data_IF_270027573840
#
_entry.id   IF_270027573840
#
_cell.length_a   1.000
_cell.length_b   1.000
_cell.length_c   1.000
_cell.angle_alpha   90.00
_cell.angle_beta   90.00
_cell.angle_gamma   90.00
#
_symmetry.space_group_name_H-M   'P 1'
#
loop_
_entity.id
_entity.type
_entity.pdbx_description
1 polymer ?
#
# COMPACT_ATOMS: atom_id res chain seq x y z
N UNK A 1 -3.37 15.94 22.66
CA UNK A 1 -4.06 14.92 21.79
C UNK A 1 -3.40 13.99 21.48
N UNK A 2 -3.66 12.30 21.61
CA UNK A 2 -2.16 11.46 21.38
C UNK A 2 -2.95 10.47 20.11
N UNK A 3 -1.47 10.83 19.20
CA UNK A 3 -1.83 10.59 17.78
C UNK A 3 -2.20 8.94 17.80
N UNK A 4 -2.88 8.71 16.60
CA UNK A 4 -3.54 7.62 16.33
C UNK A 4 -2.35 6.10 16.49
N UNK A 5 -2.55 5.35 17.01
CA UNK A 5 -1.15 3.78 17.04
C UNK A 5 -1.31 3.87 16.17
N UNK A 6 0.36 3.64 15.59
CA UNK A 6 0.84 3.60 14.23
C UNK A 6 0.62 2.32 14.46
N UNK A 7 0.41 1.43 13.27
CA UNK A 7 0.11 0.20 12.87
C UNK A 7 1.20 -0.43 13.12
N UNK A 8 1.01 -1.19 14.27
CA UNK A 8 1.78 -2.15 14.79
C UNK A 8 3.44 -2.46 13.86
N UNK A 9 4.53 -2.05 14.42
CA UNK A 9 5.56 -2.61 13.63
C UNK A 9 5.44 -3.66 13.26
N UNK A 10 5.90 -4.89 11.83
CA UNK A 10 5.88 -5.81 11.58
C UNK A 10 7.18 -6.38 12.51
N UNK A 11 6.65 -6.74 13.77
CA UNK A 11 7.13 -7.10 14.91
C UNK A 11 7.95 -8.48 14.88
N UNK A 12 7.65 -9.42 13.52
CA UNK A 12 8.18 -10.67 13.68
C UNK A 12 9.35 -10.69 12.60
N UNK A 13 9.39 -9.38 12.06
CA UNK A 13 10.55 -9.24 11.15
C UNK A 13 11.54 -8.26 11.38
N UNK A 14 10.99 -6.90 12.01
CA UNK A 14 12.08 -6.07 12.73
C UNK A 14 12.71 -6.12 13.99
N UNK A 15 12.52 -7.13 14.10
CA UNK A 15 12.84 -7.55 15.85
C UNK A 15 13.91 -8.99 15.85
N UNK A 16 13.55 -9.79 15.16
CA UNK A 16 13.59 -10.89 14.64
C UNK A 16 15.10 -11.73 14.18
N UNK A 17 15.43 -12.89 13.99
CA UNK A 17 16.48 -13.49 13.33
C UNK A 17 16.67 -13.30 11.86
N UNK A 18 16.04 -12.46 11.28
CA UNK A 18 15.39 -11.81 9.55
C UNK A 18 16.20 -10.21 9.55
N UNK A 19 16.37 -9.50 10.77
CA UNK A 19 16.62 -8.23 11.35
C UNK A 19 17.90 -7.88 9.89
N UNK A 20 19.00 -8.25 10.04
CA UNK A 20 20.23 -8.32 9.11
C UNK A 20 19.76 -8.22 7.55
N UNK A 21 18.48 -9.11 7.09
CA UNK A 21 18.86 -9.26 6.06
C UNK A 21 17.79 -8.11 5.41
N UNK A 22 16.74 -7.90 6.64
CA UNK A 22 15.59 -6.82 5.85
C UNK A 22 16.31 -5.30 6.06
N UNK A 23 16.76 -5.23 7.11
CA UNK A 23 17.87 -3.99 7.09
C UNK A 23 18.85 -3.52 5.71
N UNK A 24 19.37 -4.61 5.33
CA UNK A 24 19.96 -4.65 4.32
C UNK A 24 19.34 -4.22 2.80
N UNK A 25 18.04 -4.84 2.91
CA UNK A 25 17.13 -4.83 1.64
C UNK A 25 16.70 -3.33 1.80
N UNK A 26 16.18 -3.08 2.69
CA UNK A 26 15.68 -1.57 2.66
C UNK A 26 17.18 -0.67 2.39
N UNK A 27 18.69 -0.50 3.05
CA UNK A 27 19.26 0.08 2.38
C UNK A 27 19.92 -0.24 1.07
N UNK A 28 19.75 -1.16 0.76
CA UNK A 28 20.09 -1.06 -1.09
C UNK A 28 19.27 -1.18 -2.08
N UNK A 29 17.49 -0.95 -1.88
CA UNK A 29 16.34 -0.51 -2.64
C UNK A 29 16.53 0.73 -2.48
N UNK A 30 17.07 1.49 -1.44
CA UNK A 30 16.72 3.08 -1.49
C UNK A 30 18.07 3.85 -2.03
N UNK A 31 19.11 2.93 -1.79
CA UNK A 31 20.48 3.35 -2.67
C UNK A 31 20.01 3.08 -4.11
N UNK A 32 19.43 2.19 -4.59
CA UNK A 32 19.25 1.47 -6.19
C UNK A 32 18.24 2.91 -6.83
N UNK A 33 17.46 3.11 -5.57
CA UNK A 33 16.08 4.36 -6.33
C UNK A 33 16.62 5.40 -6.21
N UNK A 34 17.46 5.96 -4.83
CA UNK A 34 18.51 7.47 -5.30
C UNK A 34 19.38 7.58 -6.53
N UNK A 35 19.61 6.34 -6.90
CA UNK A 35 20.57 6.52 -7.96
C UNK A 35 19.67 6.13 -9.51
N UNK A 36 18.18 6.50 -9.77
CA UNK A 36 17.62 5.95 -10.82
C UNK A 36 17.66 4.66 -10.88
N UNK A 37 18.01 3.63 -10.68
CA UNK A 37 18.64 2.50 -10.61
C UNK A 37 17.46 1.38 -10.70
N UNK A 38 16.09 2.45 -11.11
CA UNK A 38 14.77 1.31 -10.89
C UNK A 38 14.39 -0.14 -11.75
N UNK A 39 15.23 -0.07 -12.54
CA UNK A 39 15.68 -1.84 -13.48
C UNK A 39 16.12 -2.35 -12.89
N UNK A 40 16.80 -2.42 -11.53
CA UNK A 40 18.19 -2.79 -10.86
C UNK A 40 16.98 -3.47 -9.66
N UNK A 41 16.00 -2.37 -9.15
CA UNK A 41 15.04 -3.15 -8.63
C UNK A 41 14.12 -3.83 -9.26
N UNK A 42 13.52 -3.63 -10.25
CA UNK A 42 12.78 -4.06 -11.09
C UNK A 42 13.84 -6.05 -11.28
N UNK A 43 14.73 -5.81 -11.60
CA UNK A 43 15.40 -7.37 -11.49
C UNK A 43 15.51 -7.60 -10.46
N UNK A 44 15.58 -7.34 -9.38
CA UNK A 44 15.89 -8.02 -8.15
C UNK A 44 14.34 -8.59 -6.98
N UNK A 45 12.96 -7.76 -7.93
CA UNK A 45 11.75 -8.44 -7.71
C UNK A 45 11.55 -9.67 -8.38
N UNK A 46 12.22 -9.71 -9.92
CA UNK A 46 11.96 -11.09 -10.27
C UNK A 46 12.49 -11.95 -9.93
N UNK A 47 14.40 -11.87 -9.32
CA UNK A 47 14.89 -12.97 -8.50
C UNK A 47 14.23 -13.28 -7.43
N UNK A 48 13.53 -12.76 -6.41
CA UNK A 48 12.63 -13.05 -5.31
C UNK A 48 11.38 -13.42 -5.82
N UNK A 49 11.13 -13.20 -6.72
CA UNK A 49 9.46 -13.92 -6.80
C UNK A 49 10.26 -15.60 -7.22
N UNK A 50 11.51 -16.09 -8.03
CA UNK A 50 11.84 -17.19 -7.84
C UNK A 50 11.71 -17.52 -7.45
N UNK A 51 12.88 -17.10 -5.90
CA UNK A 51 12.72 -17.53 -4.56
C UNK A 51 11.91 -18.02 -3.66
N UNK A 52 10.78 -16.97 -4.28
CA UNK A 52 9.42 -17.46 -2.85
C UNK A 52 8.48 -18.62 -3.46
N UNK A 53 8.61 -19.01 -4.99
CA UNK A 53 8.26 -19.86 -5.72
C UNK A 53 8.94 -21.25 -5.51
N UNK A 54 10.60 -21.31 -5.30
CA UNK A 54 11.16 -22.07 -4.85
C UNK A 54 10.73 -22.42 -3.81
N UNK A 55 10.94 -21.95 -2.55
CA UNK A 55 10.76 -22.31 -0.89
C UNK A 55 9.37 -22.34 -0.98
N UNK A 56 8.56 -21.64 -1.62
CA UNK A 56 6.86 -22.32 -1.74
C UNK A 56 7.08 -23.99 -1.63
N UNK A 57 7.50 -24.37 -3.04
CA UNK A 57 7.44 -25.76 -3.09
C UNK A 57 8.01 -26.58 -2.43
N UNK A 58 9.46 -26.14 -2.06
CA UNK A 58 10.17 -26.90 -0.37
C UNK A 58 9.36 -26.93 0.75
N UNK A 59 8.71 -25.86 1.21
CA UNK A 59 7.58 -25.56 2.26
C UNK A 59 6.49 -27.48 1.90
N UNK A 60 5.86 -27.01 0.83
CA UNK A 60 4.99 -28.03 0.28
C UNK A 60 5.10 -29.38 0.37
N UNK A 61 6.58 -29.53 -0.05
CA UNK A 61 6.95 -31.02 -0.25
C UNK A 61 7.71 -31.12 0.97
N UNK A 62 8.01 -30.66 1.95
CA UNK A 62 8.74 -30.98 3.25
C UNK A 62 8.17 -31.34 4.57
N UNK A 63 6.45 -30.00 4.48
CA UNK A 63 6.39 -29.63 5.81
C UNK A 63 6.75 -28.49 6.85
N UNK A 64 8.29 -28.11 6.15
CA UNK A 64 8.62 -27.18 7.37
C UNK A 64 8.65 -25.82 7.67
N UNK A 65 8.28 -25.65 8.70
CA UNK A 65 7.92 -24.28 9.14
C UNK A 65 8.95 -23.52 8.90
N UNK A 66 9.93 -23.29 9.60
CA UNK A 66 10.97 -22.77 9.45
C UNK A 66 11.35 -22.12 7.26
N UNK A 67 10.85 -22.92 7.01
CA UNK A 67 10.71 -22.43 5.62
C UNK A 67 9.37 -21.31 4.83
N UNK A 68 8.64 -21.58 5.92
CA UNK A 68 7.18 -21.14 5.66
C UNK A 68 7.52 -19.14 6.26
N UNK A 69 8.54 -19.40 7.38
CA UNK A 69 9.03 -17.92 7.68
C UNK A 69 9.99 -17.38 6.80
N UNK A 70 10.81 -17.71 5.75
CA UNK A 70 11.57 -17.28 4.53
C UNK A 70 10.66 -17.12 3.89
N UNK A 71 9.21 -17.42 3.52
CA UNK A 71 8.39 -17.49 2.18
C UNK A 71 8.12 -15.83 2.72
N UNK A 72 7.79 -15.59 3.85
CA UNK A 72 7.15 -14.61 4.24
C UNK A 72 7.80 -13.31 4.21
N UNK A 73 9.09 -13.19 4.85
CA UNK A 73 10.74 -12.72 4.62
C UNK A 73 10.84 -11.95 3.53
N UNK A 74 10.83 -13.09 2.36
CA UNK A 74 10.95 -12.43 0.70
C UNK A 74 9.57 -11.95 0.53
N UNK A 75 8.26 -12.45 0.88
CA UNK A 75 7.02 -11.52 0.27
C UNK A 75 7.29 -10.21 0.78
N UNK A 76 7.42 -10.07 2.39
CA UNK A 76 8.13 -8.14 2.75
C UNK A 76 8.85 -7.50 1.28
N UNK A 77 10.02 -8.26 1.66
CA UNK A 77 10.99 -8.01 0.73
C UNK A 77 10.60 -7.13 -0.68
N UNK A 78 9.64 -8.31 -1.15
CA UNK A 78 9.15 -7.93 -2.36
C UNK A 78 8.02 -6.91 -2.37
N UNK A 79 7.94 -6.24 -1.38
CA UNK A 79 6.27 -5.34 -1.26
C UNK A 79 7.20 -4.24 -0.73
N UNK A 80 8.28 -3.94 0.23
CA UNK A 80 9.10 -3.35 0.09
C UNK A 80 9.87 -2.26 -1.37
N UNK A 81 10.52 -3.62 -2.05
CA UNK A 81 10.55 -3.56 -3.46
C UNK A 81 9.91 -2.56 -4.17
N UNK A 82 8.89 -2.71 -4.25
CA UNK A 82 7.46 -2.18 -4.63
C UNK A 82 7.11 -0.83 -4.30
N UNK A 83 7.34 -0.62 -3.19
CA UNK A 83 6.91 0.80 -2.25
C UNK A 83 8.45 2.05 -2.91
N UNK A 84 9.57 1.42 -2.48
CA UNK A 84 10.40 2.25 -3.52
C UNK A 84 10.96 2.62 -4.60
N UNK A 85 10.36 1.24 -5.74
CA UNK A 85 10.13 1.68 -6.76
C UNK A 85 9.14 2.32 -7.32
N UNK A 86 7.97 2.47 -6.47
CA UNK A 86 6.78 3.31 -6.83
C UNK A 86 7.22 4.73 -6.58
N UNK A 87 7.60 4.94 -5.12
CA UNK A 87 8.21 5.91 -5.27
C UNK A 87 9.03 7.18 -5.77
N UNK A 88 10.17 6.31 -6.47
CA UNK A 88 11.37 6.98 -7.34
C UNK A 88 10.78 7.13 -8.88
N UNK A 89 9.55 6.32 -9.52
CA UNK A 89 9.90 5.62 -10.72
C UNK A 89 8.85 6.68 -11.48
N UNK A 90 9.65 6.92 -13.22
CA UNK A 90 8.86 7.36 -13.94
C UNK A 90 7.79 7.54 -14.62
N UNK A 91 6.79 7.90 -15.33
CA UNK A 91 5.27 6.70 -15.60
C UNK A 91 5.36 5.83 -16.22
N UNK A 92 6.74 5.43 -17.25
CA UNK A 92 6.87 4.50 -17.84
C UNK A 92 7.14 3.16 -17.04
N UNK A 93 7.84 3.18 -15.70
CA UNK A 93 8.10 2.45 -15.14
C UNK A 93 6.65 2.29 -13.58
N UNK A 94 6.26 2.91 -13.64
CA UNK A 94 4.64 2.67 -13.06
C UNK A 94 3.86 2.40 -13.89
N UNK A 95 3.55 1.85 -15.15
CA UNK A 95 2.44 1.24 -15.99
C UNK A 95 3.36 -0.53 -15.86
N UNK A 96 5.06 -0.38 -15.83
CA UNK A 96 4.99 -1.80 -15.60
C UNK A 96 5.40 -2.51 -14.24
N UNK A 97 5.11 -1.87 -13.26
CA UNK A 97 4.59 -2.42 -11.93
C UNK A 97 3.27 -2.66 -11.58
N UNK A 98 2.54 -1.92 -12.22
CA UNK A 98 1.32 -2.08 -12.00
C UNK A 98 0.81 -3.59 -12.82
N UNK A 99 1.47 -3.76 -13.94
CA UNK A 99 1.28 -5.18 -14.67
C UNK A 99 1.91 -6.22 -13.79
N UNK A 100 3.07 -6.01 -13.73
CA UNK A 100 3.66 -6.84 -12.65
C UNK A 100 3.51 -7.30 -11.49
N UNK A 101 2.48 -6.61 -10.40
CA UNK A 101 1.66 -6.78 -9.30
C UNK A 101 0.31 -7.71 -9.94
N UNK A 102 -0.31 -7.22 -11.02
CA UNK A 102 -1.22 -7.80 -11.05
C UNK A 102 -1.31 -8.91 -11.79
N UNK A 103 -0.01 -9.31 -12.56
CA UNK A 103 0.69 -10.87 -12.93
C UNK A 103 0.93 -11.64 -12.11
N UNK A 104 1.64 -10.99 -10.77
CA UNK A 104 1.74 -11.55 -9.25
C UNK A 104 0.18 -12.22 -8.73
N UNK A 105 -0.33 -11.43 -8.46
CA UNK A 105 -2.12 -11.66 -8.12
C UNK A 105 -2.78 -12.47 -9.40
N UNK A 106 -2.41 -12.62 -10.34
CA UNK A 106 -2.89 -13.47 -11.35
C UNK A 106 -2.42 -14.68 -10.99
N UNK A 107 -1.21 -14.87 -10.47
CA UNK A 107 -0.81 -16.59 -10.49
C UNK A 107 -1.99 -17.13 -9.84
N UNK A 108 -3.00 -16.63 -8.73
CA UNK A 108 -3.75 -17.23 -7.80
C UNK A 108 -3.20 -17.97 -6.96
N UNK A 109 -4.60 -18.76 -6.53
CA UNK A 109 -4.23 -19.94 -5.69
C UNK A 109 -3.28 -21.19 -6.30
N UNK A 110 -1.95 -21.36 -5.56
CA UNK A 110 -1.25 -22.40 -5.66
C UNK A 110 -1.37 -23.85 -4.69
N UNK A 111 -1.46 -24.89 -5.55
CA UNK A 111 -2.19 -25.68 -4.55
C UNK A 111 -0.93 -26.59 -4.05
N UNK A 112 -0.66 -26.60 -2.98
CA UNK A 112 -0.44 -28.04 -2.06
C UNK A 112 -0.47 -29.65 -2.29
N UNK A 113 0.75 -29.38 -3.18
CA UNK A 113 0.87 -30.94 -3.87
C UNK A 113 2.04 -31.67 -3.13
N UNK A 114 2.02 -32.43 -2.43
CA UNK A 114 2.92 -33.30 -1.94
C UNK A 114 2.73 -34.23 -3.58
N UNK A 115 3.83 -34.65 -3.94
CA UNK A 115 4.45 -35.38 -5.11
C UNK A 115 3.75 -36.95 -4.79
N UNK A 116 3.41 -37.28 -3.56
CA UNK A 116 2.58 -38.48 -3.30
C UNK A 116 0.90 -38.58 -3.86
N UNK A 117 0.38 -37.76 -3.36
CA UNK A 117 -1.16 -37.68 -3.78
C UNK A 117 -1.59 -37.53 -5.14
N UNK A 118 -2.55 -38.64 -5.23
CA UNK A 118 -3.10 -38.89 -6.51
C UNK A 118 -4.20 -37.93 -6.18
N UNK A 119 -4.62 -36.90 -5.42
CA UNK A 119 -5.91 -36.70 -5.31
C UNK A 119 -6.37 -35.93 -5.93
N UNK A 120 -7.27 -35.67 -6.30
CA UNK A 120 -8.24 -34.80 -7.05
C UNK A 120 -7.82 -33.25 -7.29
N UNK A 121 -7.68 -32.73 -7.96
CA UNK A 121 -7.03 -31.36 -8.18
C UNK A 121 -7.99 -30.30 -7.48
N UNK A 122 -9.54 -30.55 -7.13
CA UNK A 122 -10.67 -29.94 -6.11
C UNK A 122 -10.43 -30.35 -4.31
N UNK A 123 -9.29 -30.73 -4.09
CA UNK A 123 -9.45 -31.63 -2.96
C UNK A 123 -7.54 -30.84 -1.92
N UNK A 124 -7.19 -30.41 -3.23
CA UNK A 124 -5.87 -29.33 -2.64
C UNK A 124 -5.66 -28.14 -1.43
N UNK A 125 -4.93 -28.59 -0.84
CA UNK A 125 -5.17 -27.00 -0.35
C UNK A 125 -4.45 -25.89 -0.24
N UNK A 126 -5.12 -24.83 -0.48
CA UNK A 126 -4.14 -23.43 -1.14
C UNK A 126 -2.60 -23.52 0.01
N UNK A 127 -1.61 -23.37 -0.64
CA UNK A 127 -0.35 -22.64 -0.26
C UNK A 127 -0.89 -21.44 0.83
N UNK A 128 -0.75 -21.64 2.20
CA UNK A 128 -0.95 -19.97 3.08
C UNK A 128 0.17 -19.84 3.71
N UNK A 129 -0.31 -18.58 4.13
CA UNK A 129 0.92 -17.74 5.08
C UNK A 129 0.07 -17.71 6.16
N UNK A 130 1.07 -17.14 7.15
CA UNK A 130 0.16 -16.23 8.64
C UNK A 130 -0.99 -15.30 8.15
N UNK A 131 -0.77 -15.19 7.29
CA UNK A 131 -1.78 -13.95 6.25
C UNK A 131 -3.01 -14.11 5.38
N UNK A 132 -2.54 -15.45 5.11
CA UNK A 132 -3.43 -15.79 3.76
C UNK A 132 -2.82 -16.43 2.77
N UNK A 133 -3.49 -16.67 1.59
CA UNK A 133 -3.66 -17.63 0.10
C UNK A 133 -2.39 -16.82 0.03
N UNK A 134 -1.48 -17.43 -0.34
CA UNK A 134 0.00 -17.18 -1.63
C UNK A 134 -0.37 -16.44 -2.46
N UNK A 135 -0.19 -14.91 -2.75
CA UNK A 135 -0.67 -14.83 -4.70
C UNK A 135 -2.33 -14.25 -4.75
N UNK A 136 -3.20 -14.87 -3.87
CA UNK A 136 -4.95 -14.78 -4.04
C UNK A 136 -4.83 -13.73 -3.07
N UNK A 137 -4.62 -13.68 -1.88
CA UNK A 137 -4.54 -12.44 -0.54
C UNK A 137 -3.75 -11.61 -1.02
N UNK A 138 -3.02 -11.66 -1.76
CA UNK A 138 -1.20 -10.84 -1.54
C UNK A 138 -1.00 -10.38 -0.18
N UNK A 139 -1.22 -11.51 0.62
CA UNK A 139 -0.67 -11.19 2.22
C UNK A 139 0.65 -9.98 2.39
N UNK A 140 0.60 -9.55 3.28
CA UNK A 140 1.18 -8.42 4.07
C UNK A 140 1.09 -7.34 2.90
N UNK A 141 0.67 -6.94 1.69
CA UNK A 141 0.70 -6.03 0.87
C UNK A 141 0.55 -4.92 1.33
N UNK A 142 -1.15 -5.03 1.85
CA UNK A 142 -1.51 -3.95 2.30
C UNK A 142 -0.99 -3.14 4.26
N UNK A 143 -0.81 -4.25 4.74
CA UNK A 143 -0.05 -3.67 6.02
C UNK A 143 1.27 -3.20 6.06
N UNK A 144 1.94 -3.79 4.99
CA UNK A 144 3.35 -3.07 4.63
C UNK A 144 2.96 -1.24 3.99
N UNK A 145 2.52 -1.45 2.89
CA UNK A 145 2.51 0.00 2.32
C UNK A 145 1.73 0.89 3.30
N UNK A 146 0.94 0.22 4.02
CA UNK A 146 -0.05 1.30 4.77
C UNK A 146 1.55 2.11 6.38
N UNK A 147 2.17 0.78 6.33
CA UNK A 147 3.45 0.43 7.56
C UNK A 147 4.38 2.13 6.86
N UNK A 148 4.67 1.63 5.78
CA UNK A 148 6.03 2.83 5.04
C UNK A 148 5.11 3.62 4.98
N UNK A 149 4.24 4.06 4.23
CA UNK A 149 3.47 5.02 3.87
C UNK A 149 3.30 6.27 5.60
N UNK A 150 3.19 5.47 6.47
CA UNK A 150 2.96 5.89 8.32
C UNK A 150 4.15 6.56 8.45
N UNK A 151 5.22 5.60 8.32
CA UNK A 151 6.37 5.99 8.71
C UNK A 151 7.03 6.94 8.10
N UNK A 152 7.15 6.75 6.42
CA UNK A 152 8.49 7.75 5.46
C UNK A 152 7.30 8.94 4.93
N UNK A 153 6.30 9.07 4.93
CA UNK A 153 5.38 10.09 4.11
C UNK A 153 6.22 11.48 5.04
N UNK A 154 5.91 11.98 5.96
CA UNK A 154 6.84 13.18 6.58
C UNK A 154 7.72 13.38 5.66
N UNK A 155 8.46 12.45 5.59
CA UNK A 155 10.14 12.65 4.73
C UNK A 155 9.86 12.67 3.23
N UNK A 156 9.00 12.55 2.67
CA UNK A 156 8.85 12.27 1.45
C UNK A 156 8.93 13.64 0.65
N UNK A 157 9.43 13.86 -0.82
CA UNK A 157 9.06 15.05 -1.49
C UNK A 157 7.24 14.92 -1.79
N UNK A 158 6.91 16.10 -2.34
CA UNK A 158 5.26 15.62 -3.22
C UNK A 158 5.37 14.91 -4.11
N UNK A 159 6.22 14.74 -5.18
CA UNK A 159 6.40 14.40 -6.31
C UNK A 159 6.60 12.23 -6.00
N UNK A 160 7.28 12.40 -4.83
CA UNK A 160 7.90 11.15 -4.09
C UNK A 160 5.97 10.71 -3.34
N UNK A 161 5.47 11.31 -3.04
CA UNK A 161 4.19 10.89 -2.58
C UNK A 161 2.78 10.91 -3.45
N UNK A 162 3.00 11.39 -4.81
CA UNK A 162 2.52 11.58 -5.92
C UNK A 162 2.61 10.39 -6.78
N UNK A 163 3.79 10.06 -6.95
CA UNK A 163 4.45 8.96 -7.50
C UNK A 163 3.76 7.54 -6.93
N UNK A 164 3.97 7.16 -5.32
CA UNK A 164 3.79 6.09 -5.10
C UNK A 164 2.01 6.15 -5.08
N UNK A 165 0.87 7.02 -4.59
CA UNK A 165 0.04 7.04 -4.65
C UNK A 165 -0.78 6.63 -5.77
N UNK A 166 -0.19 7.41 -7.25
CA UNK A 166 -0.53 7.29 -8.92
C UNK A 166 -0.29 5.46 -8.86
N UNK A 167 0.55 4.86 -8.20
CA UNK A 167 0.46 3.00 -8.69
C UNK A 167 -0.40 2.75 -7.52
N UNK A 168 -0.23 2.78 -6.56
CA UNK A 168 -1.28 2.27 -5.57
C UNK A 168 -3.01 2.55 -5.78
N UNK A 169 -3.29 3.64 -5.90
CA UNK A 169 -4.54 3.78 -6.63
C UNK A 169 -5.06 3.45 -8.11
N UNK A 170 -4.15 2.74 -8.93
CA UNK A 170 -4.17 2.17 -10.01
C UNK A 170 -4.49 1.16 -9.69
N UNK A 171 -3.40 0.41 -8.73
CA UNK A 171 -3.69 -1.41 -8.74
C UNK A 171 -5.02 -1.08 -7.78
N UNK A 172 -5.54 -0.05 -7.11
CA UNK A 172 -6.40 -0.43 -6.30
C UNK A 172 -7.88 -0.46 -6.80
N UNK A 173 -7.45 0.65 -7.73
CA UNK A 173 -8.67 1.38 -9.02
C UNK A 173 -9.28 -0.81 -10.15
N UNK A 174 -7.99 -0.88 -10.45
CA UNK A 174 -8.40 -2.34 -10.93
C UNK A 174 -8.62 -3.65 -10.31
N UNK A 175 -8.81 -3.36 -9.01
CA UNK A 175 -9.16 -4.33 -7.92
C UNK A 175 -8.30 -5.63 -7.82
N UNK A 176 -7.21 -5.44 -7.92
CA UNK A 176 -5.59 -6.52 -7.46
C UNK A 176 -6.30 -7.00 -5.88
N UNK A 177 -6.42 -5.92 -5.17
CA UNK A 177 -7.18 -5.66 -3.71
C UNK A 177 -7.75 -5.34 -2.97
N UNK A 178 -9.03 -5.00 -2.57
CA UNK A 178 -9.54 -3.86 -2.08
C UNK A 178 -9.58 -3.04 -0.58
N UNK A 179 -8.38 -4.00 0.09
CA UNK A 179 -7.86 -3.90 1.21
C UNK A 179 -7.13 -2.64 0.90
N UNK A 180 -6.82 -2.76 -0.30
CA UNK A 180 -5.26 -2.01 -0.92
C UNK A 180 -5.96 -0.41 -0.45
N UNK A 181 -7.50 -0.45 -0.95
CA UNK A 181 -8.28 1.18 -0.65
C UNK A 181 -7.98 1.60 0.50
N UNK A 182 -7.86 0.81 1.61
CA UNK A 182 -7.36 1.47 3.20
C UNK A 182 -6.49 2.34 2.84
N UNK A 183 -5.36 2.17 2.33
CA UNK A 183 -3.93 3.08 2.09
C UNK A 183 -4.42 4.91 1.55
N UNK A 184 -5.65 4.65 0.93
CA UNK A 184 -6.17 5.95 -0.02
C UNK A 184 -6.94 6.49 1.18
N UNK A 185 -7.83 5.92 2.03
CA UNK A 185 -8.59 5.79 2.64
C UNK A 185 -7.78 7.23 3.57
N UNK A 186 -6.86 6.32 4.29
CA UNK A 186 -5.66 7.43 5.24
C UNK A 186 -5.47 8.59 4.79
N UNK A 187 -5.17 8.66 3.27
CA UNK A 187 -4.07 9.35 2.74
C UNK A 187 -5.65 10.61 2.51
N UNK A 188 -6.72 10.18 2.32
CA UNK A 188 -7.69 10.95 2.00
C UNK A 188 -8.30 11.87 3.64
N UNK A 189 -8.36 10.93 4.78
CA UNK A 189 -8.03 11.82 5.90
C UNK A 189 -7.06 12.25 6.34
N UNK A 190 -6.17 12.36 6.34
CA UNK A 190 -5.19 13.25 6.53
C UNK A 190 -4.66 14.15 6.17
N UNK A 191 -5.32 14.38 4.43
CA UNK A 191 -5.98 15.46 3.23
C UNK A 191 -7.16 15.92 4.18
N UNK A 192 -7.94 16.06 4.25
CA UNK A 192 -9.59 16.32 3.99
C UNK A 192 -10.09 15.98 5.58
N UNK A 193 -9.58 15.43 6.24
CA UNK A 193 -10.40 15.68 7.80
C UNK A 193 -9.82 16.05 9.20
N UNK A 194 -8.05 16.03 8.60
CA UNK A 194 -7.18 16.90 9.31
C UNK A 194 -7.19 18.25 9.27
N UNK A 195 -6.94 19.58 10.71
CA UNK A 195 -7.07 20.62 10.20
C UNK A 195 -5.34 20.93 9.98
N UNK A 196 -5.11 21.44 8.32
CA UNK A 196 -3.97 21.88 8.19
C UNK A 196 -4.41 22.83 7.34
N UNK A 197 -3.10 23.99 7.40
CA UNK A 197 -2.93 25.18 6.63
C UNK A 197 -2.82 24.66 4.85
N UNK A 198 -3.37 25.08 4.57
CA UNK A 198 -3.63 24.86 3.08
C UNK A 198 -1.94 24.77 2.37
N UNK A 199 -0.86 25.45 2.47
CA UNK A 199 0.39 25.27 2.14
C UNK A 199 0.07 26.32 0.87
N UNK A 200 1.53 26.50 0.02
CA UNK A 200 2.16 27.12 -1.26
C UNK A 200 2.85 25.83 -1.77
N UNK A 201 2.76 26.00 -3.18
CA UNK A 201 2.98 25.01 -4.54
C UNK A 201 4.81 24.96 -4.59
N UNK A 202 5.11 26.65 -4.43
CA UNK A 202 6.44 27.07 -4.95
C UNK A 202 7.44 26.38 -3.76
N UNK A 203 7.19 25.78 -2.70
CA UNK A 203 8.39 25.58 -1.76
C UNK A 203 9.30 24.32 -2.58
N UNK A 204 10.50 24.06 -2.22
CA UNK A 204 11.36 23.02 -2.97
C UNK A 204 10.89 21.56 -2.56
N UNK A 205 10.75 20.76 -3.54
CA UNK A 205 9.78 19.88 -3.55
C UNK A 205 11.38 18.76 -3.32
N UNK A 206 11.65 18.39 -2.17
CA UNK A 206 13.19 17.82 -1.50
C UNK A 206 12.39 16.69 -0.56
N UNK A 207 13.40 15.62 -0.67
CA UNK A 207 13.00 15.12 0.99
C UNK A 207 13.77 15.48 1.60
N UNK A 208 13.11 15.22 2.90
CA UNK A 208 13.72 15.78 4.28
C UNK A 208 13.22 14.85 5.79
N UNK A 209 14.58 14.25 5.70
CA UNK A 209 14.48 13.20 6.91
C UNK A 209 13.69 13.86 8.64
N UNK A 210 13.66 15.44 8.53
CA UNK A 210 13.41 15.87 10.10
C UNK A 210 11.93 16.60 10.01
N UNK A 211 11.12 16.04 9.13
CA UNK A 211 9.66 16.82 8.34
C UNK A 211 9.08 15.26 9.36
N UNK A 212 8.22 16.24 10.59
CA UNK A 212 6.77 15.72 10.95
C UNK A 212 5.51 15.72 10.00
N UNK A 213 4.78 14.66 10.20
CA UNK A 213 3.58 14.78 9.69
C UNK A 213 2.55 15.73 10.16
N UNK A 214 2.67 16.39 11.54
CA UNK A 214 2.25 17.82 11.58
C UNK A 214 3.02 19.32 10.84
N UNK A 215 3.69 19.12 10.61
CA UNK A 215 4.49 19.68 9.47
C UNK A 215 3.72 20.98 8.09
N UNK A 216 3.25 19.03 7.34
CA UNK A 216 2.75 19.00 6.18
C UNK A 216 1.05 20.12 5.90
N UNK A 217 1.35 20.64 5.09
CA UNK A 217 -0.19 21.49 4.45
C UNK A 217 -0.74 20.45 3.65
N UNK A 218 -2.00 20.95 3.27
CA UNK A 218 -3.03 20.15 2.56
C UNK A 218 -1.64 19.83 1.24
N UNK A 219 -1.46 21.28 0.72
CA UNK A 219 -0.69 21.24 -0.73
C UNK A 219 0.53 20.14 -1.00
N UNK A 220 1.24 19.89 0.18
CA UNK A 220 1.86 18.52 0.30
C UNK A 220 1.47 16.98 0.21
N UNK A 221 0.19 16.70 0.47
CA UNK A 221 -0.96 15.64 0.37
C UNK A 221 -1.56 15.59 -0.73
N UNK A 222 -2.10 16.73 -1.33
CA UNK A 222 -3.45 17.14 -2.20
C UNK A 222 -3.16 16.19 -4.05
N UNK A 223 -1.82 16.06 -3.85
CA UNK A 223 -1.79 15.55 -5.31
C UNK A 223 -1.52 14.07 -5.14
N UNK A 224 -1.25 13.52 -3.91
CA UNK A 224 -1.42 12.17 -3.50
C UNK A 224 -3.05 11.50 -3.32
N UNK A 225 -3.72 12.51 -2.47
CA UNK A 225 -5.28 12.03 -2.56
C UNK A 225 -5.78 12.27 -3.81
N UNK A 226 -5.60 13.36 -4.49
CA UNK A 226 -6.14 13.25 -6.03
C UNK A 226 -5.95 12.18 -7.04
N UNK A 227 -5.05 11.14 -6.77
CA UNK A 227 -4.66 9.78 -7.44
C UNK A 227 -6.05 9.29 -7.05
N UNK A 228 -5.81 9.42 -5.92
CA UNK A 228 -6.99 8.16 -5.22
C UNK A 228 -8.50 8.56 -5.38
N UNK A 229 -9.06 10.27 -5.94
CA UNK A 229 -10.10 10.53 -6.15
C UNK A 229 -10.39 10.47 -7.64
N UNK A 230 -9.37 10.60 -8.37
CA UNK A 230 -9.67 10.64 -9.79
C UNK A 230 -9.30 9.04 -10.90
N UNK A 231 -8.27 8.37 -10.17
CA UNK A 231 -7.86 6.86 -10.57
C UNK A 231 -8.71 5.95 -10.21
N UNK A 232 -8.91 6.22 -8.76
CA UNK A 232 -9.46 5.06 -7.81
C UNK A 232 -10.99 4.83 -8.17
N UNK A 233 -11.64 5.74 -8.19
CA UNK A 233 -12.98 7.00 -8.52
C UNK A 233 -14.06 5.22 -8.13
N UNK A 234 -14.07 5.19 -8.91
CA UNK A 234 -15.13 3.95 -9.32
C UNK A 234 -14.66 2.69 -8.52
N UNK A 235 -13.89 2.61 -7.56
CA UNK A 235 -13.45 1.34 -6.51
C UNK A 235 -14.11 2.26 -5.13
N UNK A 236 -14.01 3.20 -5.00
CA UNK A 236 -14.13 4.12 -3.69
C UNK A 236 -15.67 4.33 -3.83
N UNK A 237 -16.34 4.71 -5.31
CA UNK A 237 -18.01 4.53 -5.04
C UNK A 237 -18.40 3.39 -4.58
N UNK A 238 -17.98 2.03 -5.35
CA UNK A 238 -18.48 0.84 -4.93
C UNK A 238 -18.46 0.31 -3.55
N UNK A 239 -17.16 0.39 -2.84
CA UNK A 239 -17.13 0.29 -1.53
C UNK A 239 -17.48 1.30 -0.44
N UNK A 240 -18.18 2.50 -1.46
CA UNK A 240 -18.87 3.56 0.16
C UNK A 240 -19.80 2.81 0.22
N UNK A 241 -20.61 2.36 -1.05
CA UNK A 241 -22.03 1.97 -0.80
C UNK A 241 -22.33 0.73 0.11
N UNK A 242 -21.49 -0.24 -0.44
CA UNK A 242 -20.79 -1.67 0.40
C UNK A 242 -20.98 -1.24 1.76
N UNK A 243 -20.57 0.06 2.18
CA UNK A 243 -20.18 0.33 3.89
C UNK A 243 -18.81 -0.46 4.06
N UNK A 244 -18.06 -0.18 3.50
CA UNK A 244 -16.23 -1.25 3.27
C UNK A 244 -15.84 -0.38 5.24
N UNK A 245 -15.94 -2.11 5.49
CA UNK A 245 -15.28 -1.86 6.83
C UNK A 245 -14.22 -2.60 6.94
N UNK A 246 -13.30 -3.49 6.30
CA UNK A 246 -12.27 -4.36 6.12
C UNK A 246 -11.38 -3.65 6.02
N UNK A 247 -10.96 -2.85 7.09
CA UNK A 247 -10.04 -1.48 6.85
C UNK A 247 -9.04 -1.91 8.25
N UNK A 248 -7.64 -2.05 8.32
CA UNK A 248 -6.83 -2.30 9.09
C UNK A 248 -6.99 -1.25 10.77
N UNK A 249 -7.08 -1.93 11.64
CA UNK A 249 -7.35 -1.39 12.90
C UNK A 249 -7.20 0.46 12.97
N UNK A 250 -7.58 1.06 13.22
CA UNK A 250 -7.36 2.51 13.55
C UNK A 250 -7.24 3.17 12.18
N UNK A 251 -7.37 2.98 10.97
CA UNK A 251 -7.18 3.74 9.64
C UNK A 251 -8.55 3.88 9.44
N UNK A 252 -9.95 3.18 9.50
CA UNK A 252 -10.99 3.50 9.46
C UNK A 252 -11.57 4.78 10.09
N UNK A 253 -10.66 5.11 11.08
CA UNK A 253 -11.32 6.26 12.24
C UNK A 253 -11.74 7.82 11.40
N UNK A 254 -12.75 8.46 11.99
CA UNK A 254 -12.69 9.80 11.13
C UNK A 254 -11.71 10.60 11.98
N UNK A 255 -11.23 11.36 11.03
CA UNK A 255 -10.43 12.80 11.25
C UNK A 255 -11.39 13.80 12.14
N UNK A 256 -10.73 14.99 12.45
CA UNK A 256 -11.56 15.65 13.38
C UNK A 256 -12.55 16.77 12.72
N UNK A 257 -11.97 17.19 11.11
CA UNK A 257 -13.07 17.77 10.31
C UNK A 257 -14.42 17.17 10.09
N UNK A 258 -14.15 15.68 9.88
CA UNK A 258 -15.43 15.00 8.94
C UNK A 258 -16.28 15.07 10.54
N UNK A 259 -15.76 14.88 11.84
CA UNK A 259 -16.48 14.59 12.82
C UNK A 259 -17.32 15.96 13.19
N UNK A 260 -16.97 17.40 13.39
CA UNK A 260 -17.06 17.92 13.53
C UNK A 260 -18.79 18.61 12.11
N UNK A 261 -18.39 18.16 10.63
CA UNK A 261 -19.07 18.23 9.86
C UNK A 261 -20.65 17.05 9.83
N UNK A 262 -19.96 16.31 11.21
CA UNK A 262 -21.66 15.43 11.62
C UNK A 262 -21.34 14.20 10.88
N UNK A 263 -20.37 13.68 10.03
CA UNK A 263 -20.31 12.48 8.90
C UNK A 263 -20.13 11.35 10.08
N UNK A 264 -21.40 10.00 9.71
CA UNK A 264 -21.42 9.23 10.82
C UNK A 264 -20.17 8.22 11.33
N UNK A 265 -19.84 8.16 12.25
CA UNK A 265 -19.15 7.20 12.84
C UNK A 265 -19.34 5.90 12.49
N UNK A 266 -19.20 4.94 11.13
CA UNK A 266 -19.58 3.71 10.65
C UNK A 266 -18.28 2.70 10.73
N UNK A 267 -17.24 2.93 11.64
CA UNK A 267 -16.29 1.96 11.38
C UNK A 267 -15.76 1.55 10.40
N UNK A 268 -15.42 2.45 9.32
CA UNK A 268 -15.56 1.93 8.23
C UNK A 268 -15.46 3.39 6.72
N UNK A 269 -15.78 2.92 6.17
CA UNK A 269 -15.50 4.02 4.72
C UNK A 269 -17.14 3.46 4.19
N UNK A 270 -17.91 5.01 4.07
CA UNK A 270 -19.52 5.46 4.05
C UNK A 270 -19.36 6.51 2.79
N UNK A 271 -20.48 6.42 1.92
CA UNK A 271 -21.01 7.05 0.90
C UNK A 271 -21.38 8.80 1.73
N UNK A 272 -21.38 9.15 2.93
CA UNK A 272 -21.56 10.27 3.66
C UNK A 272 -20.04 10.35 4.08
N UNK A 273 -18.75 9.70 4.61
CA UNK A 273 -17.67 10.21 4.31
C UNK A 273 -17.09 10.47 2.76
N UNK A 274 -17.58 9.75 1.55
CA UNK A 274 -17.29 9.75 0.34
C UNK A 274 -17.67 11.45 -0.18
N UNK A 275 -18.73 11.36 0.15
CA UNK A 275 -19.48 13.03 -0.09
C UNK A 275 -18.81 14.25 0.70
N UNK A 276 -18.34 14.24 2.14
CA UNK A 276 -17.45 15.08 2.78
C UNK A 276 -16.12 15.09 2.20
N UNK A 277 -15.46 14.03 1.54
CA UNK A 277 -14.30 14.20 0.85
C UNK A 277 -14.63 15.16 -0.88
N UNK A 278 -15.74 14.50 -1.58
CA UNK A 278 -15.56 15.27 -2.75
C UNK A 278 -15.99 16.77 -2.58
N UNK A 279 -16.28 17.46 -1.03
CA UNK A 279 -16.74 18.96 -1.00
C UNK A 279 -15.09 19.61 -0.40
N UNK A 280 -14.75 18.55 -0.41
CA UNK A 280 -13.17 18.97 0.43
C UNK A 280 -12.25 19.07 -0.75
N UNK A 281 -12.42 18.27 -1.69
CA UNK A 281 -11.53 18.33 -2.84
C UNK A 281 -11.70 19.41 -3.68
N UNK A 282 -13.15 19.39 -3.90
CA UNK A 282 -13.26 20.52 -4.83
C UNK A 282 -13.09 22.41 -4.14
N UNK A 283 -13.18 22.41 -2.86
CA UNK A 283 -12.45 23.48 -1.84
C UNK A 283 -10.88 23.36 -2.52
N UNK A 284 -10.08 22.55 -2.46
CA UNK A 284 -8.46 22.63 -2.12
C UNK A 284 -8.59 22.69 -3.90
N UNK A 285 -8.91 22.03 -5.14
CA UNK A 285 -8.66 21.95 -6.23
C UNK A 285 -8.64 23.37 -7.40
N UNK A 286 -9.91 24.27 -6.18
CA UNK A 286 -9.96 25.76 -7.13
C UNK A 286 -11.07 25.35 -7.77
N UNK A 287 -11.84 26.12 -9.03
CA UNK A 287 -13.19 26.65 -9.94
C UNK A 287 -12.79 25.40 -10.48
N UNK A 288 -11.91 25.34 -11.64
CA UNK A 288 -11.65 24.94 -12.70
C UNK A 288 -11.19 23.66 -13.00
N UNK A 289 -11.16 22.68 -11.56
CA UNK A 289 -11.44 20.94 -12.12
C UNK A 289 -12.43 20.31 -11.85
N UNK A 290 -13.09 19.56 -13.04
CA UNK A 290 -14.20 18.88 -13.13
C UNK A 290 -13.44 17.81 -12.29
N UNK A 291 -15.03 17.31 -11.76
CA UNK A 291 -14.93 15.83 -10.86
C UNK A 291 -15.65 15.24 -12.37
N UNK A 292 -14.48 13.57 -12.87
CA UNK A 292 -16.00 12.88 -13.73
C UNK A 292 -17.18 12.65 -13.13
N UNK A 293 -18.30 12.89 -14.06
CA UNK A 293 -20.05 12.49 -12.87
C UNK A 293 -20.06 11.00 -12.23
#
# INVERSE_FOLDING_TARGET
MAAPPSPSDPQDIAGGRYLPVWSMFQQISKEYANNDQIDDICRTMGSKLITIKEQARYVVATGDHQSSEKVELHLRILWLLFYNAARFCSAKHKDRLVVELMLIHGIGTLPETRESDNADPKERNPLTTSKGVLWSDMPFLVEDMAHHWTKDCAAMSRTQRRNLHSFLATVGGVGVQDKLCSVGIVVLRDTFETPRERGDDGIEDLEDEGRTMDSLTVADLFDAAKCWMVIAWDRFDRLAEQSFRDIPDGLGQLGPLAKQAGVPDNGGFSVERLSFWRSRYRECSGPDTPLRP
#
